data_IF_033156505460
#
_entry.id   IF_033156505460
#
_cell.length_a   1.000
_cell.length_b   1.000
_cell.length_c   1.000
_cell.angle_alpha   90.00
_cell.angle_beta   90.00
_cell.angle_gamma   90.00
#
_symmetry.space_group_name_H-M   'P 1'
#
loop_
_entity.id
_entity.type
_entity.pdbx_description
1 polymer ?
#
# COMPACT_ATOMS: atom_id res chain seq x y z
N UNK A 1 -13.36 -28.55 -10.38
CA UNK A 1 -13.56 -27.33 -9.48
C UNK A 1 -12.40 -27.26 -8.75
N UNK A 2 -11.35 -26.03 -9.30
CA UNK A 2 -10.11 -26.27 -8.46
C UNK A 2 -10.21 -25.33 -6.95
N UNK A 3 -10.94 -25.67 -5.61
CA UNK A 3 -10.93 -25.50 -4.67
C UNK A 3 -9.70 -24.58 -3.88
N UNK A 4 -10.02 -23.17 -4.75
CA UNK A 4 -8.95 -22.14 -4.15
C UNK A 4 -8.44 -22.28 -2.23
N UNK A 5 -7.75 -22.91 -1.90
CA UNK A 5 -7.57 -22.83 -0.31
C UNK A 5 -6.68 -21.29 -0.16
N UNK A 6 -7.36 -20.69 -0.55
CA UNK A 6 -7.00 -19.37 -0.27
C UNK A 6 -7.40 -18.78 1.28
N UNK A 7 -6.30 -18.49 2.25
CA UNK A 7 -7.12 -18.01 3.47
C UNK A 7 -7.69 -16.32 3.64
N UNK A 8 -7.20 -16.03 2.56
CA UNK A 8 -7.98 -14.36 2.57
C UNK A 8 -8.51 -13.66 1.01
N UNK A 9 -8.94 -12.91 0.67
CA UNK A 9 -9.68 -12.70 -0.68
C UNK A 9 -8.17 -12.11 -0.98
N UNK A 10 -8.14 -12.43 -2.39
CA UNK A 10 -7.07 -11.61 -3.13
C UNK A 10 -7.09 -10.98 -4.01
N UNK A 11 -6.45 -10.01 -4.20
CA UNK A 11 -6.79 -10.03 -6.43
C UNK A 11 -7.01 -10.58 -7.05
N UNK A 12 -7.51 -10.48 -8.21
CA UNK A 12 -7.25 -11.46 -9.34
C UNK A 12 -6.55 -10.27 -10.68
N UNK A 13 -6.42 -9.12 -10.50
CA UNK A 13 -5.65 -8.08 -11.42
C UNK A 13 -4.33 -9.10 -11.64
N UNK A 14 -3.72 -8.95 -12.82
CA UNK A 14 -2.22 -9.43 -12.98
C UNK A 14 -1.80 -8.65 -13.68
N UNK A 15 -0.48 -8.33 -14.09
CA UNK A 15 0.27 -8.07 -14.96
C UNK A 15 0.78 -8.38 -15.87
N UNK A 16 0.81 -7.90 -17.19
CA UNK A 16 1.55 -8.96 -18.37
C UNK A 16 3.36 -8.32 -18.27
N UNK A 17 4.03 -7.58 -19.25
CA UNK A 17 5.02 -7.23 -19.29
C UNK A 17 4.98 -5.80 -18.72
N UNK A 18 4.64 -5.02 -18.60
CA UNK A 18 4.78 -3.81 -17.98
C UNK A 18 3.17 -3.34 -17.31
N UNK A 19 3.29 -2.62 -15.99
CA UNK A 19 2.19 -2.71 -15.33
C UNK A 19 1.41 -1.29 -15.96
N UNK A 20 2.59 -0.53 -15.12
CA UNK A 20 2.21 1.30 -15.70
C UNK A 20 0.31 1.30 -15.33
N UNK A 21 -0.13 3.01 -16.20
CA UNK A 21 -1.43 3.36 -16.30
C UNK A 21 -2.20 1.93 -17.58
N UNK A 22 -1.44 1.18 -18.18
CA UNK A 22 -2.41 0.56 -18.78
C UNK A 22 -2.44 -0.26 -18.50
N UNK A 23 -2.38 -0.81 -17.48
CA UNK A 23 -3.55 -2.17 -16.64
C UNK A 23 -4.66 -1.00 -16.18
N UNK A 24 -4.81 0.50 -16.17
CA UNK A 24 -5.87 0.85 -15.77
C UNK A 24 -6.83 0.85 -16.76
N UNK A 25 -6.66 0.80 -18.19
CA UNK A 25 -7.62 0.71 -19.23
C UNK A 25 -8.55 0.13 -18.98
N UNK A 26 -8.31 -1.50 -18.77
CA UNK A 26 -9.02 -3.03 -18.68
C UNK A 26 -9.98 -2.59 -17.28
N UNK A 27 -9.48 -2.34 -16.15
CA UNK A 27 -9.88 -2.40 -14.58
C UNK A 27 -10.51 -1.20 -13.94
N UNK A 28 -10.35 -0.25 -14.53
CA UNK A 28 -10.62 1.09 -14.23
C UNK A 28 -12.25 1.06 -14.02
N UNK A 29 -13.16 1.59 -13.19
CA UNK A 29 -14.70 1.85 -13.28
C UNK A 29 -14.62 3.23 -12.84
N UNK A 30 -15.27 3.42 -14.34
CA UNK A 30 -15.32 5.07 -15.01
C UNK A 30 -16.62 5.72 -14.20
N UNK A 31 -17.71 4.73 -13.63
CA UNK A 31 -18.81 5.24 -13.32
C UNK A 31 -18.62 5.90 -12.07
N UNK A 32 -18.05 5.25 -11.22
CA UNK A 32 -17.95 6.13 -9.64
C UNK A 32 -16.17 6.22 -8.94
N UNK A 33 -16.34 7.26 -8.26
CA UNK A 33 -14.89 7.72 -7.92
C UNK A 33 -14.64 7.82 -6.28
N UNK A 34 -13.23 7.43 -6.14
CA UNK A 34 -12.62 7.42 -4.95
C UNK A 34 -12.69 8.70 -4.39
N UNK A 35 -12.42 9.60 -3.34
CA UNK A 35 -11.60 10.25 -2.78
C UNK A 35 -10.44 10.05 -1.78
N UNK A 36 -10.06 8.50 -1.38
CA UNK A 36 -8.90 8.14 -0.62
C UNK A 36 -9.16 6.93 -1.11
N UNK A 37 -7.90 6.03 0.26
CA UNK A 37 -7.59 4.60 0.18
C UNK A 37 -8.64 3.60 0.90
N UNK A 38 -9.48 4.46 1.59
CA UNK A 38 -10.43 3.95 2.28
C UNK A 38 -11.62 4.55 2.29
N UNK A 39 -13.14 3.96 1.96
CA UNK A 39 -13.87 4.61 2.22
C UNK A 39 -14.21 5.60 3.49
N UNK A 40 -14.26 4.68 5.00
CA UNK A 40 -14.50 4.78 6.38
C UNK A 40 -13.40 4.01 6.70
N UNK A 41 -12.78 4.69 7.57
CA UNK A 41 -11.77 4.44 8.66
C UNK A 41 -12.89 3.34 9.78
N UNK A 42 -13.87 3.81 9.96
CA UNK A 42 -14.40 2.96 11.08
C UNK A 42 -14.88 1.96 10.94
N UNK A 43 -14.46 1.04 9.66
CA UNK A 43 -13.80 -0.47 9.30
C UNK A 43 -13.26 -0.59 10.25
N UNK A 44 -12.87 -0.53 11.11
CA UNK A 44 -11.30 -0.74 11.46
C UNK A 44 -11.39 -0.30 13.38
N UNK A 45 -12.68 -0.40 13.77
CA UNK A 45 -13.28 -0.69 14.84
C UNK A 45 -12.85 -2.19 15.38
N UNK A 46 -13.05 -2.50 16.76
CA UNK A 46 -13.08 -1.90 17.60
C UNK A 46 -11.36 -1.71 18.22
N UNK A 47 -10.25 -2.21 16.96
CA UNK A 47 -8.95 -2.14 17.00
C UNK A 47 -8.24 -1.03 16.52
N UNK A 48 -8.89 0.04 16.10
CA UNK A 48 -8.89 1.40 16.17
C UNK A 48 -10.03 2.38 16.68
N UNK A 49 -9.94 2.98 17.83
CA UNK A 49 -10.79 4.15 18.50
C UNK A 49 -10.67 5.33 17.64
N UNK A 50 -11.73 5.16 16.72
CA UNK A 50 -11.66 6.17 15.82
C UNK A 50 -12.32 7.56 16.41
N UNK A 51 -12.61 7.99 17.65
CA UNK A 51 -12.67 9.11 18.11
C UNK A 51 -11.29 9.65 18.65
N UNK A 52 -10.74 8.47 19.27
CA UNK A 52 -9.06 8.72 19.86
C UNK A 52 -8.08 9.10 18.18
N UNK A 53 -8.44 8.52 17.40
CA UNK A 53 -7.31 8.86 15.98
C UNK A 53 -7.47 10.11 15.64
N UNK A 54 -5.55 10.34 14.97
CA UNK A 54 -6.02 12.14 14.85
C UNK A 54 -7.00 12.34 13.60
N UNK A 55 -7.88 13.45 13.93
CA UNK A 55 -8.52 13.77 12.87
C UNK A 55 -7.88 14.03 11.00
N UNK A 56 -6.71 14.54 11.07
CA UNK A 56 -6.05 14.66 10.09
C UNK A 56 -5.13 13.28 9.54
N UNK A 57 -5.22 12.13 9.80
CA UNK A 57 -4.85 10.88 9.83
C UNK A 57 -6.36 10.11 8.87
N UNK A 58 -7.22 10.31 9.78
CA UNK A 58 -8.55 9.95 8.79
C UNK A 58 -8.71 10.39 8.14
N UNK A 59 -8.83 11.57 7.73
CA UNK A 59 -8.86 12.36 6.82
C UNK A 59 -7.85 11.99 5.64
N UNK A 60 -6.95 11.34 6.12
CA UNK A 60 -6.14 11.37 5.21
C UNK A 60 -6.02 10.01 3.91
N UNK A 61 -6.79 8.94 5.05
CA UNK A 61 -6.94 7.80 4.73
C UNK A 61 -8.30 8.27 3.43
N UNK A 62 -9.17 8.43 4.00
CA UNK A 62 -10.76 9.10 3.69
C UNK A 62 -10.78 10.02 2.20
N UNK A 63 -9.91 10.91 2.19
CA UNK A 63 -9.73 12.11 1.07
C UNK A 63 -8.36 12.01 0.80
N UNK A 64 -7.82 10.85 0.30
CA UNK A 64 -5.81 11.09 0.09
C UNK A 64 -5.65 11.96 -1.06
N UNK A 65 -6.22 11.76 -1.95
CA UNK A 65 -6.74 12.63 -3.46
C UNK A 65 -6.35 14.53 -3.13
N UNK A 66 -6.25 14.70 -1.71
CA UNK A 66 -6.69 16.49 -0.92
C UNK A 66 -4.89 16.72 -0.55
N UNK A 67 -4.08 15.48 -0.53
CA UNK A 67 -3.02 15.53 0.27
C UNK A 67 -1.47 15.70 -1.22
N UNK A 68 -0.72 16.30 -0.72
CA UNK A 68 0.63 15.97 -1.59
C UNK A 68 1.86 15.39 -0.42
N UNK A 69 2.20 14.62 -0.86
CA UNK A 69 2.66 13.44 -0.21
C UNK A 69 4.83 13.57 -0.95
N UNK A 70 5.55 13.82 -0.41
CA UNK A 70 7.03 14.02 -0.43
C UNK A 70 7.29 12.65 0.35
N UNK A 71 8.75 12.12 -0.74
CA UNK A 71 9.36 10.96 -0.49
C UNK A 71 10.83 11.00 -0.03
N UNK A 72 11.50 10.48 0.81
CA UNK A 72 12.65 10.51 1.10
C UNK A 72 13.21 8.57 1.18
N UNK A 73 13.67 8.42 0.26
CA UNK A 73 14.20 7.03 0.10
C UNK A 73 15.56 6.20 0.83
N UNK A 74 15.68 5.72 1.86
CA UNK A 74 16.77 5.17 2.26
C UNK A 74 16.98 3.85 2.34
N UNK A 75 17.92 3.13 1.55
CA UNK A 75 18.38 1.65 1.12
C UNK A 75 18.87 1.68 2.28
N UNK A 76 19.45 0.06 3.07
CA UNK A 76 20.24 0.07 3.83
C UNK A 76 21.72 -0.44 3.38
N UNK A 77 22.85 0.33 3.28
CA UNK A 77 24.36 -0.05 3.11
C UNK A 77 24.36 -1.57 2.22
N UNK A 78 23.96 -2.48 3.41
CA UNK A 78 23.91 -3.82 2.87
C UNK A 78 23.47 -4.46 1.50
N UNK A 79 22.32 -3.37 1.46
CA UNK A 79 21.34 -3.59 0.41
C UNK A 79 21.34 -2.97 -0.66
N UNK A 80 22.15 -1.80 -1.09
CA UNK A 80 22.42 -1.10 -2.20
C UNK A 80 22.71 -1.96 -3.28
N UNK A 81 23.81 -2.87 -3.28
CA UNK A 81 24.10 -3.39 -4.55
C UNK A 81 22.46 -4.44 -5.09
N UNK A 82 21.75 -4.91 -4.42
CA UNK A 82 21.05 -5.97 -5.07
C UNK A 82 19.48 -4.70 -5.35
N UNK A 83 19.49 -3.45 -4.52
CA UNK A 83 18.42 -2.42 -5.32
C UNK A 83 19.08 -2.09 -6.48
N UNK A 84 20.40 -1.67 -6.90
CA UNK A 84 21.10 -1.73 -8.19
C UNK A 84 20.39 -2.32 -9.24
N UNK A 85 20.28 -3.54 -8.94
CA UNK A 85 19.81 -4.89 -9.63
C UNK A 85 18.52 -4.57 -9.62
N UNK A 86 17.71 -4.65 -8.84
CA UNK A 86 16.30 -4.44 -8.82
C UNK A 86 15.70 -2.94 -9.59
N UNK A 87 16.72 -2.06 -9.35
CA UNK A 87 16.12 -0.79 -9.98
C UNK A 87 16.50 -0.89 -11.89
N UNK A 88 16.94 -1.59 -12.07
CA UNK A 88 16.89 -2.03 -14.15
C UNK A 88 15.68 -3.03 -13.86
N UNK A 89 15.39 -3.89 -13.47
CA UNK A 89 14.50 -4.57 -13.53
C UNK A 89 13.20 -3.65 -13.32
N UNK A 90 12.55 -2.88 -12.04
CA UNK A 90 11.34 -2.19 -12.12
C UNK A 90 11.56 -1.05 -12.60
N UNK A 91 12.20 -0.12 -13.28
CA UNK A 91 11.94 0.45 -14.34
C UNK A 91 10.99 -0.19 -15.79
N UNK A 92 11.66 -1.38 -15.90
CA UNK A 92 10.89 -2.37 -17.03
C UNK A 92 9.51 -2.43 -16.95
N UNK A 93 9.33 -2.73 -15.75
CA UNK A 93 8.11 -3.33 -15.23
C UNK A 93 6.79 -2.20 -14.69
N UNK A 94 7.37 -1.08 -14.46
CA UNK A 94 6.82 0.56 -13.68
C UNK A 94 6.23 -0.15 -12.50
N UNK A 95 6.57 -1.21 -11.51
CA UNK A 95 5.81 -1.96 -10.35
C UNK A 95 7.41 -1.84 -9.46
N UNK A 96 7.10 -0.77 -8.37
CA UNK A 96 7.92 -0.83 -7.24
C UNK A 96 9.22 -0.10 -7.61
N UNK A 97 8.96 0.74 -8.40
CA UNK A 97 9.81 1.82 -9.22
C UNK A 97 10.45 2.95 -8.40
N UNK A 98 11.34 2.53 -6.97
CA UNK A 98 11.71 3.48 -6.05
C UNK A 98 12.99 4.14 -6.42
N UNK A 99 12.91 5.43 -6.16
CA UNK A 99 13.95 6.31 -6.18
C UNK A 99 15.15 5.74 -5.16
N UNK A 100 16.81 5.58 -6.04
CA UNK A 100 17.79 5.30 -5.25
C UNK A 100 18.39 6.39 -4.33
N UNK A 101 17.78 7.74 -4.48
CA UNK A 101 18.24 8.86 -4.07
C UNK A 101 17.35 8.70 -2.34
N UNK A 102 18.07 9.70 -1.66
CA UNK A 102 17.93 9.97 -0.31
C UNK A 102 17.15 11.84 -0.92
N UNK A 103 17.16 12.36 -1.81
CA UNK A 103 16.62 13.23 -2.07
C UNK A 103 15.32 13.47 -1.59
N UNK A 104 14.48 14.50 -1.31
CA UNK A 104 12.67 14.25 -1.15
C UNK A 104 12.38 15.20 -2.67
N UNK A 105 11.42 13.96 -2.54
CA UNK A 105 11.30 14.22 -4.26
C UNK A 105 9.47 13.92 -3.76
N UNK A 106 8.61 15.02 -4.53
CA UNK A 106 7.08 15.02 -4.36
C UNK A 106 6.88 13.65 -5.54
N UNK A 107 5.69 12.79 -5.03
CA UNK A 107 5.59 11.58 -4.93
C UNK A 107 3.99 11.98 -5.44
N UNK A 108 3.53 12.19 -6.88
CA UNK A 108 2.05 12.58 -7.23
C UNK A 108 1.48 11.06 -7.28
N UNK A 109 -0.01 11.40 -6.99
CA UNK A 109 -0.94 10.38 -6.32
C UNK A 109 -2.24 10.52 -7.16
N UNK A 110 -2.90 9.68 -7.97
CA UNK A 110 -4.39 9.31 -8.43
C UNK A 110 -4.83 8.26 -8.29
N UNK A 111 -5.87 8.49 -7.76
CA UNK A 111 -7.01 7.49 -7.13
C UNK A 111 -7.85 6.69 -8.44
N UNK A 112 -7.93 5.79 -8.28
CA UNK A 112 -9.07 5.50 -9.46
C UNK A 112 -9.91 4.06 -9.43
N UNK A 113 -11.17 4.16 -9.51
CA UNK A 113 -11.91 3.34 -8.99
C UNK A 113 -11.48 1.90 -9.59
N UNK A 114 -11.79 0.58 -9.25
CA UNK A 114 -11.82 -0.82 -9.77
C UNK A 114 -13.06 -1.46 -9.85
N UNK A 115 -13.63 -2.32 -11.04
CA UNK A 115 -14.21 -3.25 -11.58
C UNK A 115 -13.85 -4.17 -10.09
N UNK A 116 -14.89 -4.43 -9.03
CA UNK A 116 -15.01 -5.70 -8.00
C UNK A 116 -14.80 -6.69 -9.20
N UNK A 117 -15.90 -7.15 -9.89
CA UNK A 117 -15.78 -8.14 -10.80
C UNK A 117 -14.24 -8.85 -11.51
N UNK A 118 -13.44 -7.63 -11.59
CA UNK A 118 -11.87 -7.78 -12.47
C UNK A 118 -11.36 -8.05 -11.39
N UNK A 119 -11.40 -7.62 -9.73
CA UNK A 119 -10.10 -7.31 -8.82
C UNK A 119 -10.69 -8.62 -7.99
N UNK A 120 -11.67 -9.33 -8.10
CA UNK A 120 -12.27 -9.89 -6.87
C UNK A 120 -12.41 -9.97 -5.58
N UNK A 121 -11.83 -8.57 -5.16
CA UNK A 121 -12.18 -8.43 -3.50
C UNK A 121 -13.20 -7.15 -3.86
N UNK A 122 -13.70 -6.63 -2.68
CA UNK A 122 -14.75 -5.27 -2.08
C UNK A 122 -14.17 -4.17 -2.23
N UNK A 123 -14.75 -3.06 -2.93
CA UNK A 123 -14.48 -1.97 -3.13
C UNK A 123 -12.98 -2.18 -3.41
N UNK A 124 -12.43 -2.37 -4.44
CA UNK A 124 -11.22 -1.86 -4.92
C UNK A 124 -11.39 -0.52 -5.46
N UNK A 125 -9.93 0.00 -5.41
CA UNK A 125 -9.51 0.98 -5.75
C UNK A 125 -7.91 1.11 -5.85
N UNK A 126 -7.46 1.70 -7.19
CA UNK A 126 -6.06 1.38 -7.45
C UNK A 126 -5.54 3.07 -7.35
N UNK A 127 -4.52 3.27 -6.42
CA UNK A 127 -3.34 4.72 -5.82
C UNK A 127 -2.21 4.11 -6.84
N UNK A 128 -2.23 4.80 -8.19
CA UNK A 128 -1.08 5.10 -8.82
C UNK A 128 -0.41 6.37 -8.38
N UNK A 129 1.19 5.95 -8.29
CA UNK A 129 2.09 6.68 -7.69
C UNK A 129 3.05 7.29 -8.85
N UNK A 130 3.27 8.19 -9.10
CA UNK A 130 4.41 9.21 -10.29
C UNK A 130 5.63 10.06 -9.13
N UNK A 131 6.46 10.04 -10.33
CA UNK A 131 7.89 10.43 -9.45
C UNK A 131 8.52 10.70 -10.80
N UNK A 132 8.58 12.32 -10.98
CA UNK A 132 8.48 12.79 -12.32
C UNK A 132 8.36 12.21 -13.47
N UNK A 133 7.19 11.98 -13.05
CA UNK A 133 6.03 11.44 -14.83
C UNK A 133 6.43 10.08 -14.61
N UNK A 134 7.45 9.64 -14.18
CA UNK A 134 7.45 7.88 -14.21
C UNK A 134 6.44 7.54 -13.38
N UNK A 135 5.66 6.47 -13.63
CA UNK A 135 5.03 5.16 -12.25
C UNK A 135 6.02 4.59 -11.68
N UNK A 136 5.95 5.15 -10.30
CA UNK A 136 6.60 3.98 -9.46
C UNK A 136 5.71 2.72 -8.81
N UNK A 137 4.63 3.01 -8.64
CA UNK A 137 4.05 1.70 -8.61
C UNK A 137 2.32 2.00 -9.13
N UNK A 138 1.46 0.84 -9.00
CA UNK A 138 -0.10 0.76 -8.94
C UNK A 138 -0.43 0.11 -7.81
N UNK A 139 -1.36 0.29 -6.85
CA UNK A 139 -1.28 -0.20 -5.79
C UNK A 139 -3.05 -0.46 -5.25
N UNK A 140 -3.40 -1.52 -5.45
CA UNK A 140 -4.77 -1.81 -5.49
C UNK A 140 -5.00 -1.81 -3.99
N UNK A 141 -5.88 -1.18 -3.43
CA UNK A 141 -6.76 -0.99 -2.33
C UNK A 141 -8.04 -1.99 -1.95
N UNK A 142 -7.99 -2.73 -0.86
CA UNK A 142 -9.22 -2.85 -0.77
C UNK A 142 -9.64 -3.18 1.39
N UNK A 143 -9.90 -4.00 2.09
CA UNK A 143 -10.01 -4.11 3.12
C UNK A 143 -10.47 -5.88 3.22
N UNK A 144 -10.57 -6.61 4.31
CA UNK A 144 -11.21 -7.59 4.60
C UNK A 144 -11.24 -8.05 5.74
N UNK A 145 -12.10 -8.65 6.62
CA UNK A 145 -12.13 -9.27 7.71
C UNK A 145 -12.07 -10.71 7.87
N UNK A 146 -11.62 -10.90 9.03
CA UNK A 146 -11.29 -12.25 9.54
C UNK A 146 -11.43 -12.34 11.19
N UNK A 147 -12.52 -13.18 11.23
CA UNK A 147 -12.88 -12.63 12.86
C UNK A 147 -13.19 -11.60 13.45
N UNK A 148 -13.15 -11.22 14.63
CA UNK A 148 -13.02 -9.37 14.78
C UNK A 148 -12.37 -8.63 14.16
N UNK A 149 -11.38 -8.70 13.31
CA UNK A 149 -10.36 -7.91 12.79
C UNK A 149 -9.98 -7.72 11.41
N UNK A 150 -10.20 -6.77 11.26
CA UNK A 150 -10.61 -6.06 10.16
C UNK A 150 -9.05 -5.51 9.13
N UNK A 151 -8.42 -5.97 8.19
CA UNK A 151 -7.29 -5.88 7.60
C UNK A 151 -7.36 -5.02 6.31
N UNK A 152 -6.15 -4.26 6.16
CA UNK A 152 -5.71 -3.63 4.67
C UNK A 152 -5.17 -4.39 3.73
N UNK A 153 -6.17 -4.93 2.46
CA UNK A 153 -6.06 -5.97 1.85
C UNK A 153 -5.21 -4.98 0.38
N UNK A 154 -3.75 -4.86 0.30
CA UNK A 154 -3.05 -4.23 -0.75
C UNK A 154 -2.39 -5.23 -1.92
N UNK A 155 -2.88 -5.31 -2.87
CA UNK A 155 -3.01 -5.99 -4.37
C UNK A 155 -1.53 -5.34 -4.71
N UNK A 156 -0.12 -5.15 -5.38
CA UNK A 156 0.48 -5.11 -5.91
C UNK A 156 0.73 -6.09 -7.28
N UNK A 157 0.01 -5.75 -8.40
CA UNK A 157 -0.13 -6.27 -9.90
C UNK A 157 1.59 -6.79 -9.99
N UNK A 158 1.52 -7.85 -10.14
CA UNK A 158 3.15 -7.78 -11.06
C UNK A 158 2.80 -9.00 -12.29
N UNK A 159 4.11 -8.59 -13.44
CA UNK A 159 3.95 -9.99 -14.32
C UNK A 159 3.57 -11.15 -13.91
N UNK A 160 3.08 -11.54 -13.92
CA UNK A 160 2.03 -13.10 -14.13
C UNK A 160 1.29 -13.41 -12.70
N UNK A 161 1.62 -12.54 -11.55
CA UNK A 161 1.57 -12.75 -10.52
C UNK A 161 0.95 -11.32 -9.57
N UNK A 162 0.87 -11.47 -8.16
CA UNK A 162 0.66 -10.44 -7.39
C UNK A 162 1.06 -10.50 -6.17
N UNK A 163 1.98 -9.67 -5.61
CA UNK A 163 2.29 -9.33 -4.36
C UNK A 163 1.37 -8.87 -3.62
N UNK A 164 1.12 -9.41 -2.38
CA UNK A 164 -0.25 -9.12 -1.56
C UNK A 164 0.29 -8.46 -0.24
N UNK A 165 0.52 -7.33 0.03
CA UNK A 165 0.66 -6.86 1.21
C UNK A 165 -0.96 -6.96 2.56
N UNK A 166 -1.03 -7.73 3.66
CA UNK A 166 -2.22 -7.88 4.78
C UNK A 166 -1.66 -6.67 5.95
N UNK A 167 -1.86 -6.08 5.33
CA UNK A 167 -1.66 -5.15 7.51
C UNK A 167 -2.83 -4.98 8.14
N UNK A 168 -2.54 -4.86 9.56
CA UNK A 168 -3.23 -4.31 10.67
C UNK A 168 -2.85 -3.28 10.96
N UNK A 169 -3.73 -2.63 11.44
CA UNK A 169 -4.09 -1.02 11.57
C UNK A 169 -3.75 -1.39 13.09
N UNK A 170 -3.30 -0.50 13.57
CA UNK A 170 -2.83 -0.64 15.43
C UNK A 170 -2.61 0.75 15.51
N UNK A 171 -3.17 1.59 16.88
CA UNK A 171 -3.64 2.79 17.60
C UNK A 171 -2.17 2.88 18.25
N UNK A 172 -1.48 3.85 18.49
CA UNK A 172 -0.80 4.77 19.55
C UNK A 172 -1.03 5.58 20.03
N UNK A 173 -1.88 6.43 20.41
CA UNK A 173 -2.68 7.20 21.35
C UNK A 173 -3.12 8.02 20.07
N UNK A 174 -2.85 9.09 19.61
CA UNK A 174 -3.34 9.49 17.88
C UNK A 174 -2.65 8.99 16.70
N UNK A 175 -1.73 8.32 16.94
CA UNK A 175 -0.90 8.20 16.06
C UNK A 175 -1.20 6.92 15.29
N UNK A 176 -0.97 6.10 14.19
CA UNK A 176 -1.15 5.15 13.12
C UNK A 176 -0.19 4.10 12.98
N UNK A 177 -0.10 2.82 13.53
CA UNK A 177 0.73 1.61 12.63
C UNK A 177 -0.12 1.14 11.77
N UNK A 178 0.43 0.95 10.73
CA UNK A 178 -0.05 -0.68 9.85
C UNK A 178 1.14 -1.78 9.45
N UNK A 179 0.86 -2.33 9.84
CA UNK A 179 1.72 -3.91 9.81
C UNK A 179 1.68 -4.73 9.42
N UNK A 180 2.09 -5.52 8.59
CA UNK A 180 2.32 -6.86 8.30
C UNK A 180 3.15 -8.03 8.68
N UNK A 181 3.51 -7.61 9.86
CA UNK A 181 4.44 -8.22 10.81
C UNK A 181 3.64 -9.55 11.49
N UNK A 182 3.73 -10.57 11.42
CA UNK A 182 3.06 -11.54 12.06
C UNK A 182 3.88 -12.31 13.31
N UNK A 183 3.31 -11.98 14.35
CA UNK A 183 3.19 -12.15 15.42
C UNK A 183 3.16 -14.00 15.58
N UNK A 184 4.48 -14.20 15.92
CA UNK A 184 4.84 -15.99 16.16
C UNK A 184 3.97 -16.61 16.68
N UNK A 185 2.85 -16.32 17.53
CA UNK A 185 1.63 -16.81 17.94
C UNK A 185 0.33 -17.27 16.89
N UNK A 186 -0.29 -15.98 16.00
CA UNK A 186 -1.09 -15.56 15.72
C UNK A 186 -1.54 -16.20 14.10
N UNK A 187 -2.92 -16.83 14.16
CA UNK A 187 -3.81 -17.23 13.53
C UNK A 187 -3.74 -15.90 12.20
N UNK A 188 -3.32 -14.98 12.20
CA UNK A 188 -3.42 -13.31 11.51
C UNK A 188 -3.17 -13.67 9.91
N UNK A 189 -4.04 -13.28 9.37
CA UNK A 189 -3.55 -13.29 7.74
C UNK A 189 -2.62 -12.19 7.15
N UNK A 190 -2.25 -11.04 8.19
CA UNK A 190 -0.75 -10.32 8.12
C UNK A 190 0.55 -10.78 7.48
N UNK A 191 1.10 -10.20 6.54
CA UNK A 191 2.54 -10.44 6.06
C UNK A 191 1.85 -10.23 4.17
N UNK A 192 3.41 -10.65 3.57
CA UNK A 192 3.37 -10.53 2.34
C UNK A 192 3.64 -11.68 1.68
N UNK A 193 2.60 -11.81 0.23
CA UNK A 193 2.26 -13.09 -0.18
C UNK A 193 2.76 -12.58 -1.29
N UNK A 194 2.97 -13.54 -2.24
CA UNK A 194 3.42 -13.71 -3.47
C UNK A 194 1.72 -15.02 -4.49
N UNK A 195 1.14 -14.41 -4.72
CA UNK A 195 -0.32 -15.31 -5.60
C UNK A 195 -0.02 -15.11 -7.11
N UNK A 196 0.23 -16.70 -7.56
CA UNK A 196 -0.03 -16.69 -9.14
C UNK A 196 -1.37 -17.43 -9.53
N UNK A 197 -1.51 -17.84 -10.74
CA UNK A 197 -3.25 -18.25 -11.03
C UNK A 197 -3.52 -19.22 -9.58
N UNK A 198 -2.51 -20.33 -9.30
CA UNK A 198 -3.04 -21.69 -8.79
C UNK A 198 -2.09 -21.67 -7.43
N UNK A 199 -1.11 -20.86 -6.95
CA UNK A 199 -0.79 -20.79 -5.41
C UNK A 199 -0.31 -19.80 -5.09
N UNK A 200 -0.41 -19.76 -3.57
CA UNK A 200 0.02 -18.79 -2.97
C UNK A 200 1.65 -18.88 -1.90
N UNK A 201 2.27 -17.91 -1.69
CA UNK A 201 3.21 -18.54 -1.25
C UNK A 201 3.43 -17.18 -0.31
N UNK A 202 3.91 -17.21 1.13
CA UNK A 202 4.70 -16.27 2.18
C UNK A 202 5.91 -15.86 1.65
N UNK A 203 5.82 -14.27 1.47
CA UNK A 203 7.67 -14.15 1.16
C UNK A 203 7.96 -13.67 2.40
N UNK A 204 9.31 -13.67 2.80
CA UNK A 204 10.00 -13.35 4.02
C UNK A 204 10.53 -11.84 4.23
N UNK A 205 9.08 -11.30 3.48
CA UNK A 205 9.35 -9.65 3.80
C UNK A 205 7.79 -9.26 4.60
N UNK A 206 8.84 -8.28 5.60
CA UNK A 206 7.56 -7.52 6.88
C UNK A 206 8.00 -6.43 6.14
N UNK A 207 6.77 -5.05 6.29
CA UNK A 207 6.64 -3.99 6.46
C UNK A 207 5.74 -3.03 7.83
N UNK A 208 6.51 -2.30 8.13
CA UNK A 208 6.02 -1.30 9.37
C UNK A 208 5.53 0.14 8.92
N UNK A 209 4.39 0.49 8.71
CA UNK A 209 4.07 2.16 8.44
C UNK A 209 3.58 3.24 9.52
N UNK A 210 4.62 3.89 10.06
CA UNK A 210 3.85 4.55 11.26
C UNK A 210 3.63 5.94 10.97
N UNK A 211 2.18 6.45 11.53
CA UNK A 211 1.89 7.78 10.85
C UNK A 211 1.25 8.39 12.13
N UNK A 212 2.29 10.06 11.81
CA UNK A 212 1.49 10.94 12.99
C UNK A 212 1.50 12.09 12.27
N UNK A 213 0.49 12.94 13.13
CA UNK A 213 -0.08 14.23 12.78
C UNK A 213 1.16 15.04 13.21
N UNK A 214 1.87 16.24 12.62
CA UNK A 214 2.93 16.91 12.88
C UNK A 214 2.12 18.60 13.17
N UNK A 215 1.44 18.65 12.41
CA UNK A 215 0.55 19.69 12.11
C UNK A 215 -0.94 19.86 12.21
N UNK A 216 -2.09 20.93 12.44
CA UNK A 216 -3.26 21.19 11.45
C UNK A 216 -2.76 20.61 9.54
N UNK A 217 -3.12 19.47 8.87
CA UNK A 217 -3.27 19.20 7.73
C UNK A 217 -2.17 18.59 7.42
N UNK A 218 -1.03 18.65 8.25
CA UNK A 218 0.26 17.60 7.98
C UNK A 218 0.21 16.70 8.37
N UNK A 219 1.14 15.62 8.16
CA UNK A 219 1.49 14.22 8.62
C UNK A 219 3.13 14.15 8.49
N UNK A 220 3.65 13.35 9.16
CA UNK A 220 4.86 12.57 8.92
C UNK A 220 4.35 10.92 8.54
N UNK A 221 4.92 10.27 8.23
CA UNK A 221 5.24 8.88 8.30
C UNK A 221 6.30 8.07 8.20
N UNK A 222 6.62 7.19 8.78
CA UNK A 222 7.46 6.34 8.49
C UNK A 222 7.57 5.07 7.95
N UNK A 223 7.75 4.38 6.79
CA UNK A 223 8.10 3.31 6.43
C UNK A 223 8.98 2.76 6.88
N UNK A 224 8.84 1.12 6.89
CA UNK A 224 10.19 0.49 7.53
C UNK A 224 10.05 -1.07 6.77
N UNK A 225 10.74 -1.31 5.33
CA UNK A 225 11.17 -2.69 4.99
C UNK A 225 11.58 -3.06 5.61
N UNK A 226 11.57 -4.79 5.58
CA UNK A 226 12.72 -5.78 6.16
C UNK A 226 12.28 -6.84 5.39
N UNK A 227 13.64 -7.40 5.30
CA UNK A 227 14.07 -8.64 4.57
C UNK A 227 14.35 -9.95 5.24
N UNK A 228 13.79 -11.39 5.76
CA UNK A 228 14.33 -12.11 7.21
C UNK A 228 14.30 -11.32 8.28
N UNK A 229 13.44 -10.48 8.54
CA UNK A 229 13.57 -9.24 9.74
C UNK A 229 15.06 -8.24 9.94
N UNK A 230 15.34 -8.26 8.54
CA UNK A 230 16.73 -7.34 8.33
C UNK A 230 16.20 -6.11 8.11
N UNK A 231 16.45 -5.04 8.01
CA UNK A 231 16.25 -3.74 7.50
C UNK A 231 16.63 -3.80 6.36
N UNK A 232 15.98 -3.18 5.09
CA UNK A 232 16.43 -3.32 3.72
C UNK A 232 16.40 -2.15 3.16
N UNK A 233 15.27 -0.84 3.69
CA UNK A 233 14.35 0.12 3.04
C UNK A 233 13.70 0.67 4.02
N UNK A 234 13.81 1.54 4.44
CA UNK A 234 13.19 3.12 4.99
C UNK A 234 12.81 3.97 3.85
N UNK A 235 11.31 4.17 4.29
CA UNK A 235 10.68 5.66 3.46
C UNK A 235 10.32 6.17 4.67
N UNK A 236 11.16 7.89 4.66
CA UNK A 236 10.34 8.90 5.08
C UNK A 236 8.94 9.56 4.53
N UNK A 237 8.18 9.96 5.16
CA UNK A 237 6.86 10.63 3.87
C UNK A 237 6.68 11.63 4.65
N UNK A 238 6.68 13.19 4.12
CA UNK A 238 5.77 13.98 4.41
C UNK A 238 4.65 14.31 3.55
N UNK A 239 3.56 14.43 4.35
CA UNK A 239 2.40 14.38 3.87
C UNK A 239 1.65 16.16 4.34
N UNK A 240 1.05 17.05 3.10
CA UNK A 240 0.46 17.87 3.28
C UNK A 240 -0.75 17.94 2.58
N UNK A 241 -1.47 18.62 3.22
CA UNK A 241 -2.79 19.33 3.00
C UNK A 241 -2.76 20.34 1.70
N UNK A 242 -3.60 19.94 0.72
CA UNK A 242 -3.25 20.60 0.26
C UNK A 242 -4.27 22.08 -0.19
N UNK A 243 -4.77 22.36 0.25
CA UNK A 243 -5.86 23.75 0.89
C UNK A 243 -5.12 24.07 1.85
N UNK A 244 -4.20 23.72 2.82
CA UNK A 244 -3.38 24.61 3.78
C UNK A 244 -1.93 25.25 3.62
N UNK A 245 -1.29 24.43 2.40
CA UNK A 245 -0.34 25.28 1.61
C UNK A 245 -0.58 26.80 0.93
N UNK A 246 -1.54 26.71 0.79
CA UNK A 246 -1.92 28.64 0.36
C UNK A 246 -1.64 29.47 1.17
#
# INVERSE_FOLDING_TARGET
>A
MIMNNRSFPVSQIRGRKVIGEEILKEIADRTFYYSGLVSDMSIYEPHLEFHCLSPTIKHFYENTTEYRLFASVKWHRWFKPLAMIYRFFSRRILQINLPLSRKWVEMRGDIFSVKEHMDGRRQPRAWVRKVNEEVCFVALYSWHKKGERTYMNIGLPLPFSTMTGILELNQYGRSLKLSSRKKRTSKADTGTYLSTKNKQFPLPIDEEFFVEQVGAGSLKAQHDMRIFSIPFLTIDYVIRHKALNE
#
